data_IF_601296523583
#
_entry.id   IF_601296523583
#
_cell.length_a   1.000
_cell.length_b   1.000
_cell.length_c   1.000
_cell.angle_alpha   90.00
_cell.angle_beta   90.00
_cell.angle_gamma   90.00
#
_symmetry.space_group_name_H-M   'P 1'
#
loop_
_entity.id
_entity.type
_entity.pdbx_description
1 polymer ?
#
# COMPACT_ATOMS: atom_id res chain seq x y z
N UNK A 1 -25.51 60.39 -76.30
CA UNK A 1 -24.69 59.58 -75.93
C UNK A 1 -23.59 60.62 -74.86
N UNK A 2 -24.11 60.09 -73.73
CA UNK A 2 -23.21 61.25 -72.20
C UNK A 2 -23.01 59.93 -71.21
N UNK A 3 -22.25 59.52 -70.59
CA UNK A 3 -21.72 58.96 -69.88
C UNK A 3 -22.04 59.35 -68.25
N UNK A 4 -22.97 58.41 -67.60
CA UNK A 4 -22.93 59.36 -66.02
C UNK A 4 -21.33 58.32 -65.33
N UNK A 5 -20.93 58.96 -65.00
CA UNK A 5 -20.09 58.31 -63.72
C UNK A 5 -20.92 58.68 -61.98
N UNK A 6 -21.10 57.53 -61.68
CA UNK A 6 -21.43 56.97 -60.22
C UNK A 6 -19.78 57.02 -59.74
N UNK A 7 -19.66 57.85 -58.73
CA UNK A 7 -18.54 57.75 -57.58
C UNK A 7 -19.12 57.37 -56.79
N UNK A 8 -19.10 56.30 -56.47
CA UNK A 8 -19.34 55.30 -55.16
C UNK A 8 -18.16 55.22 -54.00
N UNK A 9 -18.57 56.15 -53.54
CA UNK A 9 -17.89 56.53 -51.69
C UNK A 9 -18.00 55.04 -50.91
N UNK A 10 -17.14 54.55 -50.41
CA UNK A 10 -17.34 53.58 -49.29
C UNK A 10 -16.81 53.66 -48.55
N UNK A 11 -17.92 53.94 -47.19
CA UNK A 11 -17.05 54.24 -45.87
C UNK A 11 -17.04 53.03 -45.34
N UNK A 12 -15.85 53.08 -45.04
CA UNK A 12 -15.16 52.12 -43.91
C UNK A 12 -15.71 52.32 -42.89
N UNK A 13 -16.18 52.22 -41.93
CA UNK A 13 -16.69 51.54 -40.58
C UNK A 13 -15.61 50.44 -39.92
N UNK A 14 -14.65 50.98 -39.02
CA UNK A 14 -13.78 49.97 -38.33
C UNK A 14 -14.91 49.85 -36.85
N UNK A 15 -15.56 48.52 -37.13
CA UNK A 15 -15.71 47.81 -36.19
C UNK A 15 -14.70 47.43 -35.36
N UNK A 16 -14.27 47.80 -34.47
CA UNK A 16 -13.16 47.33 -33.28
C UNK A 16 -14.30 46.17 -32.67
N UNK A 17 -13.69 45.10 -33.18
CA UNK A 17 -14.16 43.99 -32.38
C UNK A 17 -13.96 43.72 -31.67
N UNK A 18 -14.42 44.06 -29.70
CA UNK A 18 -13.73 43.51 -28.55
C UNK A 18 -13.69 41.83 -29.01
N UNK A 19 -12.74 41.32 -29.23
CA UNK A 19 -12.98 39.81 -29.10
C UNK A 19 -13.09 39.20 -27.56
N UNK A 20 -14.28 38.29 -27.16
CA UNK A 20 -13.95 38.50 -26.20
C UNK A 20 -12.37 37.24 -25.95
N UNK A 21 -12.05 38.07 -24.28
CA UNK A 21 -10.93 37.27 -23.67
C UNK A 21 -11.77 35.80 -24.01
N UNK A 22 -11.10 34.63 -24.70
CA UNK A 22 -11.40 33.60 -24.61
C UNK A 22 -10.59 33.24 -23.41
N UNK A 23 -11.41 33.19 -21.78
CA UNK A 23 -10.83 32.19 -20.93
C UNK A 23 -10.59 31.34 -21.21
N UNK A 24 -9.11 30.96 -21.74
CA UNK A 24 -7.98 29.70 -21.75
C UNK A 24 -8.82 28.82 -20.09
N UNK A 25 -9.40 28.29 -20.54
CA UNK A 25 -9.94 27.03 -19.46
C UNK A 25 -8.80 26.28 -19.60
N UNK A 26 -7.57 26.74 -18.82
CA UNK A 26 -6.68 25.54 -18.46
C UNK A 26 -6.91 24.69 -18.52
N UNK A 27 -6.71 23.56 -19.21
CA UNK A 27 -6.61 22.75 -19.21
C UNK A 27 -6.62 21.90 -17.96
N UNK A 28 -7.35 21.69 -16.96
CA UNK A 28 -7.02 21.01 -15.39
C UNK A 28 -5.65 20.39 -15.31
N UNK A 29 -4.35 20.60 -14.76
CA UNK A 29 -3.17 19.65 -14.71
C UNK A 29 -3.53 18.23 -14.00
N UNK A 30 -3.43 17.06 -14.47
CA UNK A 30 -3.85 15.64 -14.12
C UNK A 30 -2.62 14.97 -13.64
N UNK A 31 -2.44 14.74 -12.30
CA UNK A 31 -1.58 14.12 -11.59
C UNK A 31 -1.81 12.15 -11.44
N UNK A 32 -1.37 11.25 -12.24
CA UNK A 32 -1.51 10.07 -11.77
C UNK A 32 -0.97 9.80 -10.65
N UNK A 33 -1.33 9.19 -9.53
CA UNK A 33 -1.14 8.54 -8.81
C UNK A 33 -1.25 6.75 -8.94
N UNK A 34 -0.54 6.08 -8.88
CA UNK A 34 -0.88 4.64 -9.12
C UNK A 34 -0.17 4.17 -7.34
N UNK A 35 -1.31 3.64 -7.20
CA UNK A 35 -1.67 2.70 -5.60
C UNK A 35 -2.27 1.21 -5.59
N UNK A 36 -1.74 0.60 -4.44
CA UNK A 36 -2.65 -0.58 -3.73
C UNK A 36 -3.86 -0.47 -3.86
N UNK A 37 -5.16 -1.29 -4.19
CA UNK A 37 -6.26 -1.41 -3.94
C UNK A 37 -6.85 -0.86 -3.04
N UNK A 38 -6.09 -1.05 -1.74
CA UNK A 38 -6.46 -0.53 0.22
C UNK A 38 -6.26 0.74 0.08
N UNK A 39 -5.36 1.47 -0.95
CA UNK A 39 -4.88 2.61 -0.43
C UNK A 39 -6.68 3.88 -0.37
N UNK A 40 -6.25 4.96 0.54
CA UNK A 40 -7.45 5.35 0.94
C UNK A 40 -6.43 6.83 1.77
N UNK A 41 -7.88 7.73 1.34
CA UNK A 41 -7.62 8.97 1.53
C UNK A 41 -8.63 9.96 1.94
N UNK A 42 -9.29 11.06 2.93
CA UNK A 42 -10.31 11.56 3.33
C UNK A 42 -10.17 12.22 2.29
N UNK A 43 -10.88 12.37 1.58
CA UNK A 43 -11.58 13.29 0.55
C UNK A 43 -11.73 14.75 0.39
N UNK A 44 -11.40 15.47 1.54
CA UNK A 44 -11.76 16.46 1.53
C UNK A 44 -10.35 17.24 1.87
N UNK A 45 -9.34 16.41 2.52
CA UNK A 45 -7.61 15.69 2.46
C UNK A 45 -7.30 16.38 0.98
N UNK A 46 -7.61 15.17 0.03
CA UNK A 46 -7.42 15.17 -1.01
C UNK A 46 -7.91 16.31 -1.98
N UNK A 47 -9.31 16.91 -1.63
CA UNK A 47 -9.64 18.53 -2.92
C UNK A 47 -9.30 19.41 -2.14
N UNK A 48 -8.43 19.32 -0.77
CA UNK A 48 -7.74 20.71 -1.07
C UNK A 48 -6.18 20.65 -1.09
N UNK A 49 -5.56 19.53 -1.61
CA UNK A 49 -4.50 19.24 -1.73
C UNK A 49 -4.97 20.14 -3.37
N UNK A 50 -5.62 19.82 -4.20
CA UNK A 50 -6.45 19.88 -5.59
C UNK A 50 -6.51 21.37 -5.70
N UNK A 51 -7.20 21.85 -4.44
CA UNK A 51 -7.47 23.30 -4.81
C UNK A 51 -6.07 24.02 -4.89
N UNK A 52 -5.37 24.04 -4.12
CA UNK A 52 -3.89 24.25 -3.76
C UNK A 52 -3.03 24.26 -4.43
N UNK A 53 -3.36 23.28 -5.48
CA UNK A 53 -2.09 23.39 -6.43
C UNK A 53 -2.59 23.51 -8.19
N UNK A 54 -3.81 23.73 -8.21
CA UNK A 54 -4.45 23.78 -9.57
C UNK A 54 -4.60 22.68 -10.53
N UNK A 55 -4.74 21.40 -9.70
CA UNK A 55 -4.70 20.04 -10.00
C UNK A 55 -5.53 19.01 -9.79
N UNK A 56 -6.19 17.97 -10.92
CA UNK A 56 -6.84 16.81 -10.68
C UNK A 56 -6.30 15.69 -10.28
N UNK A 57 -5.83 15.29 -8.89
CA UNK A 57 -5.20 13.90 -8.60
C UNK A 57 -6.42 13.16 -9.20
N UNK A 58 -5.71 12.27 -9.83
CA UNK A 58 -6.36 10.63 -10.86
C UNK A 58 -5.75 9.52 -10.06
N UNK A 59 -6.33 8.45 -8.80
CA UNK A 59 -6.03 8.01 -8.26
C UNK A 59 -6.12 6.45 -9.03
N UNK A 60 -5.18 5.83 -9.53
CA UNK A 60 -5.18 4.65 -10.35
C UNK A 60 -4.86 3.35 -9.42
N UNK A 61 -5.57 2.60 -9.12
CA UNK A 61 -5.84 1.52 -8.59
C UNK A 61 -5.21 0.36 -9.24
N UNK A 62 -4.39 -0.41 -9.20
CA UNK A 62 -3.97 -1.20 -9.57
C UNK A 62 -3.70 -2.84 -9.68
N UNK A 63 -4.24 -3.18 -8.32
CA UNK A 63 -4.32 -4.62 -7.82
C UNK A 63 -3.27 -4.22 -6.09
N UNK A 64 -3.39 -5.34 -5.75
CA UNK A 64 -2.31 -5.43 -4.33
C UNK A 64 -0.70 -5.08 -4.55
N UNK A 65 0.06 -4.45 -3.87
CA UNK A 65 1.38 -4.09 -3.95
C UNK A 65 2.06 -4.44 -5.44
N UNK A 66 2.47 -5.76 -5.18
CA UNK A 66 3.33 -6.45 -5.87
C UNK A 66 2.40 -6.10 -7.15
N UNK A 67 1.44 -7.05 -7.18
CA UNK A 67 0.31 -6.54 -8.90
C UNK A 67 0.86 -5.05 -9.35
N UNK A 68 0.87 -3.98 -8.57
CA UNK A 68 0.69 -2.59 -8.92
C UNK A 68 1.98 -2.02 -9.47
N UNK A 69 3.24 -2.63 -8.59
CA UNK A 69 4.59 -2.59 -9.10
C UNK A 69 5.01 -3.42 -10.27
N UNK A 70 4.49 -4.72 -10.56
CA UNK A 70 5.04 -5.04 -12.19
C UNK A 70 4.13 -4.45 -12.84
N UNK A 71 2.64 -3.60 -12.95
CA UNK A 71 2.38 -2.56 -13.83
C UNK A 71 3.04 -1.59 -14.12
N UNK A 72 3.26 -1.21 -13.03
CA UNK A 72 4.29 0.27 -13.46
C UNK A 72 5.54 -0.36 -13.97
N UNK A 73 6.08 -1.35 -13.74
CA UNK A 73 7.50 -2.06 -14.28
C UNK A 73 7.30 -2.14 -16.37
N UNK A 74 6.56 -2.98 -16.07
CA UNK A 74 6.37 -2.69 -17.89
C UNK A 74 5.72 -1.69 -18.44
N UNK A 75 4.89 -1.28 -18.01
CA UNK A 75 4.38 0.42 -18.27
C UNK A 75 5.55 1.20 -18.69
N UNK A 76 6.73 1.44 -17.64
CA UNK A 76 7.59 2.56 -17.32
C UNK A 76 8.72 1.44 -18.75
N UNK A 77 8.72 0.31 -18.60
CA UNK A 77 10.00 -0.06 -19.70
C UNK A 77 9.26 -0.24 -20.74
N UNK A 78 8.02 -0.17 -21.76
CA UNK A 78 7.87 0.32 -22.97
C UNK A 78 7.55 1.87 -23.21
N UNK A 79 7.94 2.57 -22.25
CA UNK A 79 8.14 3.82 -22.61
C UNK A 79 6.60 5.03 -22.48
N UNK A 80 5.88 4.04 -21.89
CA UNK A 80 4.46 4.15 -21.42
C UNK A 80 3.71 4.32 -19.90
N UNK A 81 4.59 4.97 -19.23
CA UNK A 81 4.09 5.06 -18.02
C UNK A 81 2.75 5.86 -17.52
N UNK A 82 1.80 4.70 -17.03
CA UNK A 82 0.65 5.69 -16.54
C UNK A 82 0.47 6.50 -15.70
N UNK A 83 1.70 6.43 -14.71
CA UNK A 83 1.49 7.16 -13.38
C UNK A 83 2.59 8.06 -13.04
N UNK A 84 2.56 9.54 -12.66
CA UNK A 84 3.57 10.43 -12.47
C UNK A 84 4.20 10.02 -10.95
N UNK A 85 2.93 9.19 -9.72
CA UNK A 85 3.29 9.07 -8.16
C UNK A 85 3.05 7.32 -8.38
N UNK A 86 3.96 6.58 -8.04
CA UNK A 86 3.92 5.52 -7.54
C UNK A 86 3.96 5.62 -5.80
N UNK A 87 2.82 4.72 -5.04
CA UNK A 87 2.47 4.83 -3.77
C UNK A 87 2.37 3.33 -3.45
N UNK A 88 2.52 3.05 -2.45
CA UNK A 88 2.62 1.74 -1.66
C UNK A 88 3.30 0.87 -2.03
N UNK A 89 4.49 0.57 -2.48
CA UNK A 89 5.93 0.03 -2.74
C UNK A 89 6.46 -0.04 -1.34
N UNK A 90 6.50 -1.25 -0.79
CA UNK A 90 6.99 -1.29 0.77
C UNK A 90 8.59 -2.17 0.20
N UNK A 91 9.11 -2.37 1.81
CA UNK A 91 10.58 -2.96 1.83
C UNK A 91 11.01 -4.32 1.44
N UNK A 92 9.75 -5.20 1.12
CA UNK A 92 9.80 -6.41 0.46
C UNK A 92 10.05 -6.40 -0.92
N UNK A 93 9.25 -5.15 -1.76
CA UNK A 93 9.69 -4.90 -2.83
C UNK A 93 10.70 -4.14 -3.83
N UNK A 94 11.26 -3.57 -2.26
CA UNK A 94 12.35 -2.50 -2.58
C UNK A 94 13.27 -2.89 -3.54
N UNK A 95 14.24 -3.75 -3.68
CA UNK A 95 15.30 -3.71 -4.17
C UNK A 95 14.61 -3.89 -5.58
N UNK A 96 13.69 -4.81 -5.57
CA UNK A 96 13.19 -4.95 -7.49
C UNK A 96 12.69 -3.52 -8.09
N UNK A 97 12.25 -2.48 -7.30
CA UNK A 97 12.01 -1.37 -7.65
C UNK A 97 13.02 -0.29 -8.16
N UNK A 98 14.52 -0.48 -7.25
CA UNK A 98 15.43 0.28 -7.81
C UNK A 98 16.22 -0.57 -8.54
N UNK A 99 16.49 -1.22 -8.80
CA UNK A 99 16.94 -2.38 -9.53
C UNK A 99 16.24 -2.13 -11.13
N UNK A 100 15.08 -1.95 -11.16
CA UNK A 100 14.59 -1.25 -12.64
C UNK A 100 14.32 0.15 -13.37
N UNK A 101 15.26 0.85 -12.41
CA UNK A 101 15.51 2.26 -12.54
C UNK A 101 13.97 3.00 -12.46
N UNK A 102 13.07 2.85 -12.28
CA UNK A 102 11.61 3.44 -12.60
C UNK A 102 11.15 4.54 -11.49
N UNK A 103 12.17 4.93 -10.94
CA UNK A 103 11.74 6.14 -9.77
C UNK A 103 12.95 7.13 -10.38
N UNK A 104 12.61 8.67 -9.99
CA UNK A 104 13.18 10.07 -9.71
C UNK A 104 14.03 9.90 -8.15
N UNK A 105 15.37 10.78 -8.11
CA UNK A 105 15.08 10.73 -6.98
C UNK A 105 14.60 12.32 -6.40
N UNK A 106 14.02 12.33 -5.30
CA UNK A 106 13.39 13.00 -4.52
C UNK A 106 14.01 13.44 -2.82
N UNK A 107 14.83 14.48 -2.72
CA UNK A 107 14.91 14.81 -1.28
C UNK A 107 13.86 15.77 -0.58
N UNK A 108 12.86 15.17 -0.03
CA UNK A 108 11.51 15.88 0.65
C UNK A 108 12.43 16.88 2.00
N UNK A 109 11.91 17.79 2.25
CA UNK A 109 12.11 18.33 3.57
C UNK A 109 11.77 17.36 5.05
N UNK A 110 10.93 17.08 4.84
CA UNK A 110 10.73 16.06 5.88
C UNK A 110 10.76 15.04 6.31
N UNK A 111 12.29 14.56 4.85
CA UNK A 111 12.79 13.69 5.77
C UNK A 111 14.58 13.80 7.03
N UNK A 112 13.92 15.00 7.29
CA UNK A 112 15.24 15.12 8.28
C UNK A 112 14.50 14.90 9.97
N UNK A 113 12.98 14.77 9.71
CA UNK A 113 12.01 14.75 11.28
C UNK A 113 11.58 12.67 10.92
N UNK A 114 12.15 12.15 9.94
CA UNK A 114 11.53 11.06 9.85
C UNK A 114 13.02 10.07 10.94
N UNK A 115 12.53 8.87 11.21
CA UNK A 115 14.01 8.26 11.37
C UNK A 115 14.59 7.32 10.40
N UNK A 116 16.21 7.74 10.99
CA UNK A 116 16.72 6.82 9.74
C UNK A 116 16.53 5.13 9.49
N UNK A 117 15.99 4.79 10.51
CA UNK A 117 15.59 3.27 10.69
C UNK A 117 14.47 2.95 9.31
N UNK A 118 13.73 3.98 8.93
CA UNK A 118 12.41 3.96 7.32
C UNK A 118 13.36 4.26 6.21
N UNK A 119 14.69 5.10 6.48
CA UNK A 119 15.06 5.61 5.09
C UNK A 119 15.44 4.86 4.13
N UNK A 120 15.25 3.67 3.73
CA UNK A 120 16.04 2.49 3.45
C UNK A 120 16.30 2.59 2.05
N UNK A 121 16.09 3.65 1.40
CA UNK A 121 17.05 4.03 0.10
C UNK A 121 17.70 5.45 0.51
N UNK A 122 18.85 5.14 0.31
CA UNK A 122 19.88 6.25 0.43
C UNK A 122 20.02 7.34 -0.71
N UNK A 123 19.47 6.85 -1.82
CA UNK A 123 19.24 7.66 -2.90
C UNK A 123 17.82 8.62 -3.51
N UNK A 124 17.13 8.29 -2.39
CA UNK A 124 16.19 8.88 -2.07
C UNK A 124 15.09 8.83 -3.23
N UNK A 125 15.05 7.80 -4.00
CA UNK A 125 14.37 7.78 -5.55
C UNK A 125 12.75 7.21 -4.63
N UNK A 126 12.79 6.63 -3.47
CA UNK A 126 11.56 6.49 -2.84
C UNK A 126 11.75 6.56 -1.26
N UNK A 127 10.24 6.93 -1.01
CA UNK A 127 10.77 7.73 0.30
C UNK A 127 9.57 7.50 1.18
N UNK A 128 10.08 6.84 2.61
CA UNK A 128 9.10 6.06 3.53
C UNK A 128 7.88 7.17 4.15
N UNK A 129 6.69 6.48 3.76
CA UNK A 129 5.22 7.25 4.04
C UNK A 129 4.52 6.66 5.19
N UNK A 130 4.24 5.48 5.48
CA UNK A 130 3.71 4.64 6.60
C UNK A 130 4.74 3.47 6.71
N UNK A 131 3.83 3.05 8.08
CA UNK A 131 4.34 1.63 8.33
C UNK A 131 3.43 0.72 9.55
N UNK A 132 3.76 -0.67 9.03
CA UNK A 132 2.68 -1.55 9.58
C UNK A 132 3.34 -2.83 9.91
N UNK A 133 3.10 -3.46 11.14
CA UNK A 133 3.49 -4.96 10.77
C UNK A 133 2.23 -6.16 10.59
N UNK A 134 2.97 -6.65 9.37
CA UNK A 134 1.99 -7.88 9.02
C UNK A 134 1.93 -9.16 10.05
N UNK A 135 1.63 -9.70 10.70
CA UNK A 135 1.34 -10.75 11.63
C UNK A 135 0.23 -11.77 11.17
N UNK A 136 -0.40 -12.34 12.43
CA UNK A 136 -1.27 -13.21 12.48
C UNK A 136 -2.65 -12.91 12.95
N UNK A 137 -3.90 -12.70 12.54
CA UNK A 137 -5.41 -11.88 12.75
C UNK A 137 -5.72 -13.25 13.24
N UNK A 138 -6.52 -13.01 14.49
CA UNK A 138 -7.58 -13.93 14.91
C UNK A 138 -8.82 -13.78 15.21
N UNK A 139 -9.83 -14.58 15.11
CA UNK A 139 -11.12 -14.08 15.77
C UNK A 139 -11.12 -14.74 17.24
N UNK A 140 -11.37 -14.00 17.86
CA UNK A 140 -11.66 -13.81 19.52
C UNK A 140 -13.12 -14.61 19.75
N UNK A 141 -14.06 -14.51 19.24
CA UNK A 141 -15.17 -15.54 18.97
C UNK A 141 -15.33 -16.25 18.79
N UNK A 142 -14.55 -17.31 17.51
CA UNK A 142 -14.36 -18.27 17.34
C UNK A 142 -13.72 -19.23 18.18
N UNK A 143 -12.68 -18.45 18.23
CA UNK A 143 -11.72 -19.74 18.95
C UNK A 143 -12.60 -19.82 20.22
N UNK A 144 -13.22 -18.98 20.88
CA UNK A 144 -13.74 -19.08 22.57
C UNK A 144 -14.97 -20.25 22.35
N UNK A 145 -15.57 -20.32 20.93
CA UNK A 145 -16.84 -20.86 20.41
C UNK A 145 -16.23 -22.47 20.18
N UNK A 146 -15.29 -22.63 19.64
CA UNK A 146 -14.73 -23.62 19.40
C UNK A 146 -13.86 -24.53 20.68
N UNK A 147 -13.39 -23.83 21.75
CA UNK A 147 -12.38 -24.17 22.73
C UNK A 147 -11.72 -24.32 22.40
N UNK A 148 -11.04 -24.10 21.45
CA UNK A 148 -9.74 -24.01 21.02
C UNK A 148 -8.33 -23.10 21.37
N UNK A 149 -7.48 -23.30 21.56
CA UNK A 149 -6.39 -22.32 22.21
C UNK A 149 -5.73 -21.79 20.90
N UNK A 150 -5.74 -20.41 21.15
CA UNK A 150 -5.10 -19.37 20.15
C UNK A 150 -4.23 -19.44 20.20
N UNK A 151 -3.33 -19.78 18.43
CA UNK A 151 -1.79 -20.13 18.41
C UNK A 151 -0.84 -18.94 19.14
N UNK A 152 0.25 -19.26 19.64
CA UNK A 152 1.24 -18.85 20.22
C UNK A 152 2.47 -18.41 19.36
N UNK A 153 2.93 -19.30 18.57
CA UNK A 153 3.95 -19.14 17.83
C UNK A 153 3.54 -20.08 16.18
N UNK A 154 4.78 -19.54 15.50
CA UNK A 154 4.38 -20.39 13.84
C UNK A 154 4.43 -21.61 14.03
N UNK A 155 4.94 -22.37 14.63
CA UNK A 155 5.06 -23.68 14.85
C UNK A 155 3.83 -24.22 15.22
N UNK A 156 3.03 -23.80 15.92
CA UNK A 156 1.77 -24.24 16.48
C UNK A 156 0.76 -24.36 15.52
N UNK A 157 0.49 -23.42 14.32
CA UNK A 157 0.17 -23.34 12.74
C UNK A 157 -0.03 -24.49 12.16
N UNK A 158 1.24 -25.38 12.39
CA UNK A 158 1.25 -26.64 11.75
C UNK A 158 1.03 -28.01 12.54
N UNK A 159 0.43 -27.63 13.54
CA UNK A 159 -0.36 -29.02 14.50
C UNK A 159 -1.95 -28.82 13.42
N UNK A 160 -2.10 -30.47 13.54
CA UNK A 160 -3.32 -30.69 13.17
C UNK A 160 -4.78 -30.18 13.36
N UNK A 161 -4.55 -29.51 14.73
CA UNK A 161 -5.63 -28.94 15.58
C UNK A 161 -5.96 -27.77 15.15
N UNK A 162 -4.82 -27.12 14.13
CA UNK A 162 -5.65 -25.78 13.08
C UNK A 162 -5.11 -26.10 11.66
N UNK A 163 -5.72 -26.97 11.06
CA UNK A 163 -5.96 -27.31 9.99
C UNK A 163 -6.94 -27.08 9.00
N UNK A 164 -6.41 -26.18 8.20
CA UNK A 164 -7.88 -25.67 7.70
C UNK A 164 -7.98 -24.39 7.67
N UNK A 165 -7.38 -23.18 8.81
CA UNK A 165 -7.86 -22.43 9.58
C UNK A 165 -7.05 -21.32 9.31
N UNK A 166 -6.12 -21.83 9.08
CA UNK A 166 -5.27 -20.24 8.52
C UNK A 166 -5.33 -19.72 6.59
N UNK A 167 -5.84 -18.53 6.75
CA UNK A 167 -5.70 -17.86 5.24
C UNK A 167 -4.26 -17.24 5.35
N UNK A 168 -3.79 -17.01 3.86
CA UNK A 168 -2.50 -16.17 3.81
C UNK A 168 -2.39 -16.11 2.12
N UNK A 169 -1.56 -14.94 1.90
CA UNK A 169 -2.09 -14.56 0.52
C UNK A 169 -0.75 -15.00 0.00
N UNK A 170 -0.30 -15.21 -1.72
CA UNK A 170 0.48 -15.38 -2.26
C UNK A 170 1.85 -14.42 -2.53
N UNK A 171 2.92 -14.66 -2.18
CA UNK A 171 3.60 -13.96 -2.01
C UNK A 171 4.40 -12.67 -3.45
N UNK A 172 3.91 -13.54 -4.14
CA UNK A 172 4.66 -13.09 -5.65
C UNK A 172 3.22 -11.81 -6.41
N UNK A 173 2.50 -11.43 -5.80
CA UNK A 173 1.48 -10.75 -5.77
C UNK A 173 0.93 -9.63 -4.83
N UNK A 174 0.93 -9.99 -3.20
CA UNK A 174 0.68 -9.70 -2.37
C UNK A 174 2.09 -8.91 -1.33
N UNK A 175 1.81 -8.12 -0.76
CA UNK A 175 3.32 -7.46 0.40
C UNK A 175 2.59 -8.02 1.64
N UNK A 176 1.68 -8.43 2.22
CA UNK A 176 1.39 -9.20 3.25
C UNK A 176 2.07 -10.58 2.80
N UNK A 177 1.77 -11.29 2.13
CA UNK A 177 1.61 -12.38 1.49
C UNK A 177 3.19 -12.54 1.74
N UNK A 178 4.25 -11.54 0.72
CA UNK A 178 5.81 -11.78 0.59
C UNK A 178 6.24 -11.21 2.27
N UNK A 179 5.72 -10.55 3.05
CA UNK A 179 6.20 -10.20 4.13
C UNK A 179 6.16 -11.08 5.37
N UNK A 180 4.68 -12.12 5.00
CA UNK A 180 5.24 -13.42 6.19
C UNK A 180 5.83 -14.04 5.50
N UNK A 181 5.93 -14.85 4.42
CA UNK A 181 6.91 -15.72 3.76
C UNK A 181 8.68 -14.90 4.47
N UNK A 182 8.74 -13.87 4.53
CA UNK A 182 9.96 -13.38 4.78
C UNK A 182 10.62 -13.32 6.22
N UNK A 183 8.84 -13.34 7.34
CA UNK A 183 9.53 -13.48 8.60
C UNK A 183 9.53 -15.24 8.97
N UNK A 184 8.73 -16.14 8.32
CA UNK A 184 9.12 -17.43 7.91
C UNK A 184 10.79 -18.08 8.15
N UNK A 185 11.06 -17.39 6.90
CA UNK A 185 12.70 -17.23 6.34
C UNK A 185 13.94 -17.00 7.33
N UNK A 186 13.53 -15.71 8.10
CA UNK A 186 13.94 -14.97 8.99
C UNK A 186 13.39 -16.14 10.58
N UNK A 187 12.37 -16.63 10.63
CA UNK A 187 12.32 -17.65 11.87
C UNK A 187 13.27 -18.89 11.87
N UNK A 188 12.68 -19.37 10.48
CA UNK A 188 13.50 -20.61 10.44
C UNK A 188 14.50 -20.82 9.70
N UNK A 189 15.07 -19.96 9.14
CA UNK A 189 16.08 -20.05 8.34
C UNK A 189 16.09 -20.55 6.45
N UNK A 190 17.47 -20.54 6.09
CA UNK A 190 17.60 -21.13 5.09
C UNK A 190 17.22 -22.31 5.19
N UNK A 191 17.66 -23.47 5.64
CA UNK A 191 17.04 -24.63 5.77
C UNK A 191 15.37 -25.21 6.00
N UNK A 192 15.20 -24.28 7.10
CA UNK A 192 14.17 -24.59 7.51
C UNK A 192 12.86 -24.36 7.13
N UNK A 193 12.65 -23.10 6.58
CA UNK A 193 11.30 -22.60 5.44
C UNK A 193 10.66 -22.86 5.11
N UNK A 194 11.08 -23.60 3.83
CA UNK A 194 10.35 -24.32 2.99
C UNK A 194 9.82 -25.52 3.58
N UNK A 195 10.28 -26.32 4.39
CA UNK A 195 9.68 -27.40 5.54
C UNK A 195 8.92 -27.13 5.93
N UNK A 196 8.43 -25.76 6.74
CA UNK A 196 7.74 -25.44 7.67
C UNK A 196 6.37 -25.03 6.37
N UNK A 197 6.63 -24.36 5.01
CA UNK A 197 5.65 -24.07 4.36
C UNK A 197 4.91 -25.40 4.02
N UNK A 198 6.01 -26.79 3.50
CA UNK A 198 5.56 -27.71 3.35
C UNK A 198 4.47 -28.07 4.25
N UNK A 199 4.59 -27.70 5.86
CA UNK A 199 3.84 -28.42 6.57
C UNK A 199 2.58 -27.66 6.78
N UNK A 200 2.46 -26.22 5.91
CA UNK A 200 1.66 -25.41 6.34
C UNK A 200 0.50 -25.74 5.07
N UNK A 201 0.77 -26.38 4.10
CA UNK A 201 0.24 -27.14 2.65
C UNK A 201 0.10 -28.40 3.60
N UNK A 202 0.49 -29.28 3.97
CA UNK A 202 -0.39 -30.46 4.40
C UNK A 202 -1.31 -30.03 5.33
N UNK A 203 -1.34 -28.90 6.49
CA UNK A 203 -2.24 -28.61 7.25
C UNK A 203 -3.73 -27.66 6.62
N UNK A 204 -3.61 -27.99 5.23
CA UNK A 204 -4.14 -27.25 4.28
C UNK A 204 -4.50 -25.42 4.76
N UNK A 205 -3.44 -25.18 4.53
CA UNK A 205 -3.42 -23.55 4.55
C UNK A 205 -4.09 -22.96 3.56
N UNK A 206 -4.82 -22.03 2.89
CA UNK A 206 -6.17 -21.67 2.51
C UNK A 206 -4.76 -20.34 1.66
N UNK A 207 -4.69 -20.25 0.39
CA UNK A 207 -3.84 -19.65 -0.48
C UNK A 207 -4.90 -18.71 -1.24
N UNK A 208 -5.00 -17.16 -0.77
CA UNK A 208 -5.52 -16.23 -1.30
C UNK A 208 -4.84 -15.59 -2.42
N UNK A 209 -5.50 -14.48 -3.36
CA UNK A 209 -4.41 -13.62 -4.60
C UNK A 209 -4.15 -12.64 -3.76
N UNK A 210 -4.89 -11.96 -3.44
CA UNK A 210 -4.45 -10.59 -2.41
C UNK A 210 -5.08 -10.53 -1.01
N UNK A 211 -4.71 -9.44 -0.70
CA UNK A 211 -5.07 -8.99 0.89
C UNK A 211 -6.62 -9.23 1.27
N UNK A 212 -6.99 -7.90 0.19
CA UNK A 212 -8.55 -8.18 0.18
C UNK A 212 -9.64 -9.07 0.28
N UNK A 213 -8.97 -10.06 -0.78
CA UNK A 213 -9.91 -12.05 -0.56
C UNK A 213 -9.57 -12.79 0.70
N UNK A 214 -8.12 -12.64 0.83
CA UNK A 214 -7.44 -13.21 2.39
C UNK A 214 -8.28 -12.50 3.43
N UNK A 215 -8.57 -10.99 3.50
CA UNK A 215 -8.98 -10.15 4.87
C UNK A 215 -10.83 -10.62 4.62
N UNK A 216 -11.64 -9.89 3.48
CA UNK A 216 -12.98 -9.90 3.62
C UNK A 216 -13.39 -11.27 2.77
N UNK A 217 -12.81 -12.05 2.87
CA UNK A 217 -13.72 -13.32 1.97
C UNK A 217 -13.04 -14.67 2.82
N UNK A 218 -11.96 -14.86 3.13
CA UNK A 218 -11.77 -15.79 3.80
C UNK A 218 -11.49 -15.89 5.31
N UNK A 219 -11.41 -14.79 6.20
CA UNK A 219 -11.04 -14.42 7.53
C UNK A 219 -12.96 -14.50 7.84
N UNK A 220 -13.05 -15.23 9.28
CA UNK A 220 -14.02 -15.05 10.07
C UNK A 220 -14.34 -13.56 10.92
N UNK A 221 -13.16 -13.57 11.05
CA UNK A 221 -13.12 -11.72 11.77
C UNK A 221 -13.98 -10.57 11.45
N UNK A 222 -14.05 -10.91 9.62
CA UNK A 222 -14.29 -9.56 9.01
C UNK A 222 -15.51 -9.35 8.76
N UNK A 223 -15.72 -8.18 7.95
CA UNK A 223 -16.98 -8.24 7.68
C UNK A 223 -18.00 -8.78 6.54
N UNK A 224 -17.12 -9.72 5.77
CA UNK A 224 -17.25 -11.25 5.11
C UNK A 224 -17.48 -12.02 5.83
N UNK A 225 -17.14 -12.46 7.24
CA UNK A 225 -17.30 -13.57 7.62
C UNK A 225 -16.86 -14.77 6.87
N UNK A 226 -15.52 -14.79 7.09
CA UNK A 226 -14.95 -16.37 5.81
C UNK A 226 -15.25 -17.20 6.94
N UNK A 227 -14.77 -18.38 6.46
CA UNK A 227 -14.02 -19.26 7.14
C UNK A 227 -13.09 -19.87 7.69
N UNK A 228 -11.98 -18.92 7.52
CA UNK A 228 -10.55 -18.82 8.34
C UNK A 228 -10.90 -18.28 9.56
N UNK A 229 -10.66 -18.49 10.94
CA UNK A 229 -10.41 -17.99 11.81
C UNK A 229 -9.18 -17.12 12.07
N UNK A 230 -8.27 -17.55 11.78
CA UNK A 230 -6.58 -16.96 11.16
C UNK A 230 -6.29 -16.83 10.10
N UNK A 231 -5.92 -15.35 9.75
CA UNK A 231 -5.40 -14.78 9.05
C UNK A 231 -3.99 -13.82 8.68
N UNK A 232 -3.19 -14.04 7.80
CA UNK A 232 -1.90 -12.99 7.60
C UNK A 232 -2.86 -11.35 7.50
N UNK A 233 -2.06 -10.55 8.30
CA UNK A 233 -2.63 -9.34 8.04
C UNK A 233 -1.69 -8.39 8.66
N UNK A 234 -2.48 -7.17 9.02
CA UNK A 234 -1.35 -5.81 9.71
C UNK A 234 -2.13 -6.39 10.92
N UNK A 235 -1.29 -6.03 12.83
CA UNK A 235 -1.35 -5.79 13.80
C UNK A 235 -2.02 -4.94 14.31
N UNK A 236 -2.14 -3.84 13.66
CA UNK A 236 -3.54 -2.78 13.08
C UNK A 236 -4.71 -2.79 12.70
N UNK A 237 -5.08 -3.73 12.04
CA UNK A 237 -6.01 -4.90 11.61
C UNK A 237 -7.36 -4.80 12.63
N UNK A 238 -7.27 -5.27 13.57
CA UNK A 238 -8.26 -4.82 14.57
C UNK A 238 -9.35 -3.82 14.84
N UNK A 239 -8.46 -2.88 14.98
CA UNK A 239 -9.09 -1.39 14.71
C UNK A 239 -9.83 -0.98 13.80
N UNK A 240 -9.80 -1.81 12.61
CA UNK A 240 -11.03 -1.43 11.75
C UNK A 240 -12.02 -2.14 11.80
N UNK A 241 -11.34 -3.44 12.95
CA UNK A 241 -12.91 -4.35 12.80
C UNK A 241 -13.66 -3.63 14.16
N UNK A 242 -13.12 -2.87 15.27
CA UNK A 242 -13.61 -2.25 16.61
C UNK A 242 -14.73 -0.96 16.18
N UNK A 243 -13.72 -0.21 14.96
CA UNK A 243 -14.46 1.33 14.69
C UNK A 243 -15.82 0.99 13.76
N UNK A 244 -15.61 0.06 12.78
CA UNK A 244 -16.77 -0.49 11.87
C UNK A 244 -17.64 -1.41 12.60
N UNK A 245 -17.53 -1.65 13.65
CA UNK A 245 -18.97 -2.77 14.11
C UNK A 245 -20.12 -2.05 14.50
N UNK A 246 -20.98 -2.80 14.01
CA UNK A 246 -22.23 -2.58 14.11
C UNK A 246 -23.04 -2.41 15.27
N UNK A 247 -22.46 -2.50 16.11
CA UNK A 247 -22.47 -2.73 17.41
C UNK A 247 -21.81 -1.89 18.55
N UNK A 248 -21.80 -1.48 19.61
CA UNK A 248 -20.74 -0.77 20.38
C UNK A 248 -20.09 -1.95 21.24
N UNK A 249 -18.84 -1.50 20.53
CA UNK A 249 -18.12 -2.64 21.64
C UNK A 249 -17.27 -2.28 22.97
N UNK A 250 -16.63 -3.22 23.46
CA UNK A 250 -15.70 -2.57 24.97
C UNK A 250 -14.47 -3.25 23.85
N UNK A 251 -13.79 -3.75 23.33
CA UNK A 251 -12.94 -4.20 22.51
C UNK A 251 -12.74 -4.52 21.39
N UNK A 252 -12.00 -4.76 20.71
CA UNK A 252 -11.63 -5.18 19.36
C UNK A 252 -12.31 -6.87 19.45
N UNK A 253 -13.21 -7.48 17.97
CA UNK A 253 -13.62 -8.77 18.43
C UNK A 253 -12.30 -9.64 18.04
N UNK A 254 -11.46 -9.22 16.75
CA UNK A 254 -10.18 -9.49 16.25
C UNK A 254 -9.12 -9.22 17.51
N UNK A 255 -7.80 -10.00 17.12
CA UNK A 255 -6.48 -9.55 17.42
C UNK A 255 -5.57 -9.96 16.96
N UNK A 256 -4.18 -9.93 17.32
CA UNK A 256 -2.62 -10.51 16.04
C UNK A 256 -1.74 -11.11 17.23
N UNK A 257 -1.70 -11.95 16.98
CA UNK A 257 -0.59 -13.18 16.99
C UNK A 257 0.87 -12.34 16.96
N UNK A 258 1.44 -11.47 17.88
CA UNK A 258 2.68 -10.53 18.02
C UNK A 258 4.00 -11.15 18.98
N UNK A 259 4.29 -12.92 18.35
CA UNK A 259 4.90 -13.89 18.96
C UNK A 259 6.53 -13.10 18.83
N UNK A 260 7.59 -13.23 19.53
CA UNK A 260 8.74 -13.14 19.04
C UNK A 260 9.10 -13.49 17.29
N UNK A 261 9.12 -12.41 16.59
CA UNK A 261 10.11 -12.83 15.27
C UNK A 261 8.61 -13.47 14.17
N UNK A 262 7.46 -13.36 14.95
CA UNK A 262 6.58 -13.92 13.99
C UNK A 262 5.06 -12.97 13.31
N UNK A 263 5.88 -11.85 13.90
CA UNK A 263 5.72 -10.41 12.52
C UNK A 263 6.75 -9.78 11.73
N UNK A 264 6.41 -9.39 10.34
CA UNK A 264 7.36 -8.33 9.87
C UNK A 264 6.75 -6.89 9.95
N UNK A 265 7.97 -5.91 10.27
CA UNK A 265 8.18 -4.46 9.85
C UNK A 265 7.87 -4.54 8.75
N UNK A 266 6.91 -4.31 7.63
CA UNK A 266 6.58 -3.13 6.57
C UNK A 266 6.83 -2.00 6.35
N UNK A 267 7.12 -1.67 5.78
CA UNK A 267 7.31 0.38 5.54
C UNK A 267 7.15 0.46 4.03
N UNK A 268 6.22 1.46 3.94
CA UNK A 268 5.90 1.82 2.77
C UNK A 268 6.15 2.91 2.28
N UNK A 269 6.32 3.22 0.78
CA UNK A 269 7.46 3.75 0.19
C UNK A 269 6.30 4.91 -1.20
N UNK A 270 6.95 5.61 -1.11
CA UNK A 270 5.79 6.25 -2.40
C UNK A 270 7.62 7.18 -2.94
N UNK A 271 6.84 7.40 -4.31
CA UNK A 271 8.44 7.60 -5.42
C UNK A 271 7.84 8.45 -7.00
N UNK A 272 8.18 9.38 -7.49
CA UNK A 272 8.56 10.06 -8.12
C UNK A 272 8.79 9.27 -9.43
N UNK A 273 7.74 8.86 -10.69
CA UNK A 273 7.95 7.84 -11.55
C UNK A 273 9.04 8.31 -12.35
N UNK A 274 9.96 7.96 -12.79
CA UNK A 274 10.67 8.20 -13.97
C UNK A 274 10.02 8.65 -15.36
N UNK A 275 10.53 9.87 -16.09
CA UNK A 275 10.41 10.39 -17.04
C UNK A 275 8.78 11.44 -17.19
N UNK A 276 8.20 11.59 -15.88
CA UNK A 276 7.02 12.15 -15.56
C UNK A 276 6.85 13.59 -16.32
N UNK A 277 5.71 14.01 -17.05
CA UNK A 277 6.20 15.39 -17.36
C UNK A 277 5.34 16.61 -16.32
N UNK A 278 4.96 15.81 -15.05
CA UNK A 278 4.55 16.63 -14.05
C UNK A 278 5.51 16.92 -12.61
N UNK A 279 6.52 16.69 -12.90
CA UNK A 279 7.57 16.88 -11.92
C UNK A 279 7.59 17.33 -10.35
N UNK A 280 7.27 18.89 -10.95
CA UNK A 280 7.20 19.29 -9.74
C UNK A 280 5.74 19.36 -9.14
N UNK A 281 4.60 18.91 -9.14
CA UNK A 281 3.40 17.99 -8.78
C UNK A 281 3.73 17.24 -8.15
N UNK A 282 4.12 16.08 -8.51
CA UNK A 282 4.58 15.05 -8.46
C UNK A 282 5.74 15.41 -6.62
N UNK A 283 6.34 16.54 -6.82
CA UNK A 283 7.42 16.43 -5.22
C UNK A 283 6.35 17.09 -4.58
N UNK A 284 5.48 17.81 -5.13
CA UNK A 284 4.30 18.55 -3.95
C UNK A 284 3.33 17.48 -3.36
N UNK A 285 3.02 16.46 -4.46
CA UNK A 285 2.13 15.29 -3.61
C UNK A 285 3.29 14.59 -2.93
N UNK A 286 4.36 13.96 -2.86
CA UNK A 286 5.27 13.67 -2.07
C UNK A 286 5.55 14.67 -0.67
N UNK A 287 5.44 15.65 -0.83
CA UNK A 287 5.25 16.82 0.75
C UNK A 287 3.88 16.46 0.97
N UNK A 288 3.17 16.08 0.08
CA UNK A 288 1.37 16.07 0.86
C UNK A 288 1.34 15.24 1.46
N UNK A 289 2.14 13.83 1.45
CA UNK A 289 2.02 12.75 1.49
C UNK A 289 2.78 12.94 3.14
N UNK A 290 3.82 13.51 3.13
CA UNK A 290 4.88 13.32 4.13
C UNK A 290 4.11 14.93 5.11
N UNK A 291 3.18 15.39 5.09
CA UNK A 291 2.53 16.82 5.85
C UNK A 291 1.63 15.83 6.71
N UNK A 292 1.59 16.76 7.90
CA UNK A 292 1.55 16.36 9.07
C UNK A 292 -0.45 15.80 9.30
N UNK A 293 -0.95 16.98 8.27
CA UNK A 293 -2.43 16.45 8.16
C UNK A 293 -2.47 15.21 7.03
N UNK A 294 -1.84 14.56 6.57
CA UNK A 294 -1.83 13.54 5.64
C UNK A 294 -1.49 12.18 6.50
N UNK A 295 -0.51 12.30 7.52
CA UNK A 295 -0.07 11.45 8.40
C UNK A 295 -1.10 10.99 9.56
N UNK A 296 -1.80 12.24 9.78
CA UNK A 296 -2.81 12.22 10.53
C UNK A 296 -4.16 11.59 10.28
N UNK A 297 -4.00 11.37 9.09
CA UNK A 297 -5.10 10.72 8.34
C UNK A 297 -5.00 9.30 7.89
N UNK A 298 -3.85 8.79 7.76
CA UNK A 298 -3.37 7.39 7.79
C UNK A 298 -4.03 6.21 8.49
N UNK A 299 -3.83 5.92 9.55
CA UNK A 299 -4.36 5.91 11.22
C UNK A 299 -5.93 4.81 10.80
N UNK A 300 -6.64 6.07 10.29
CA UNK A 300 -8.52 5.80 10.30
C UNK A 300 -9.30 5.52 8.84
N UNK A 301 -7.77 6.02 7.99
CA UNK A 301 -8.04 5.77 5.97
C UNK A 301 -7.34 4.25 5.60
N UNK A 302 -6.40 4.22 6.27
CA UNK A 302 -5.04 2.64 5.56
C UNK A 302 -4.65 1.76 7.45
N UNK A 303 -5.42 2.05 8.57
CA UNK A 303 -4.89 1.54 9.31
C UNK A 303 -3.24 0.79 9.73
N UNK A 304 -2.45 2.13 9.33
CA UNK A 304 -1.39 1.93 9.30
C UNK A 304 -1.05 2.81 10.15
N UNK A 305 0.77 3.28 10.98
CA UNK A 305 1.16 3.79 11.39
C UNK A 305 2.08 5.17 10.66
N UNK A 306 1.48 6.23 10.64
CA UNK A 306 3.00 7.36 10.15
C UNK A 306 4.35 7.41 10.68
N UNK A 307 5.35 7.71 9.39
CA UNK A 307 6.56 7.31 9.69
C UNK A 307 6.65 9.04 10.64
N UNK A 308 6.13 9.83 10.50
CA UNK A 308 6.29 11.45 10.91
C UNK A 308 5.95 11.23 12.53
N UNK A 309 7.36 11.68 13.47
CA UNK A 309 6.94 11.63 14.80
C UNK A 309 6.23 12.66 15.43
N UNK A 310 5.73 13.26 14.94
CA UNK A 310 4.94 14.61 15.15
C UNK A 310 3.18 14.33 15.06
N UNK A 311 3.21 13.04 14.10
CA UNK A 311 1.33 12.91 13.87
C UNK A 311 0.93 11.99 15.10
N UNK A 312 -0.07 12.50 15.69
CA UNK A 312 -0.84 12.29 16.55
C UNK A 312 -1.66 10.50 16.50
N UNK A 313 -1.85 9.99 16.96
CA UNK A 313 -2.55 8.69 16.78
C UNK A 313 -4.03 8.63 17.42
N UNK A 314 -5.02 8.15 16.97
CA UNK A 314 -6.40 7.91 17.70
C UNK A 314 -6.61 7.77 18.88
N UNK A 315 -7.00 7.71 19.25
CA UNK A 315 -7.26 7.08 20.92
C UNK A 315 -7.66 5.53 20.28
N UNK A 316 -8.85 5.40 19.79
CA UNK A 316 -9.11 4.08 19.08
C UNK A 316 -8.02 3.20 18.16
N UNK A 317 -6.91 3.82 17.92
CA UNK A 317 -5.95 3.24 16.81
C UNK A 317 -5.25 2.34 18.40
N UNK A 318 -4.44 3.39 18.87
CA UNK A 318 -4.09 2.85 20.20
C UNK A 318 -4.35 2.19 21.02
N UNK A 319 -5.79 1.97 21.10
CA UNK A 319 -6.27 1.11 22.11
C UNK A 319 -6.52 -0.64 21.56
N UNK A 320 -6.61 -0.22 20.15
CA UNK A 320 -6.95 -1.85 19.41
C UNK A 320 -5.96 -2.22 18.69
N UNK A 321 -4.89 -1.40 18.24
CA UNK A 321 -3.56 -2.01 17.26
C UNK A 321 -2.80 -2.76 18.33
N UNK A 322 -1.41 -3.86 18.14
CA UNK A 322 -0.50 -3.96 18.67
C UNK A 322 0.86 -3.51 17.82
N UNK A 323 1.80 -3.54 18.35
CA UNK A 323 3.29 -3.20 17.73
C UNK A 323 3.75 -4.45 18.81
N UNK A 324 4.41 -5.37 17.84
CA UNK A 324 5.31 -6.20 18.01
C UNK A 324 6.92 -5.98 18.52
N UNK A 325 7.25 -6.43 19.97
CA UNK A 325 8.30 -5.55 20.38
C UNK A 325 9.82 -5.95 19.60
N UNK A 326 9.36 -7.34 19.10
CA UNK A 326 10.72 -8.00 17.88
C UNK A 326 10.16 -8.59 16.96
N UNK A 327 9.87 -7.96 15.95
CA UNK A 327 9.36 -7.93 14.23
C UNK A 327 10.58 -9.09 13.69
N UNK A 328 10.21 -9.51 12.68
CA UNK A 328 11.17 -10.44 12.27
C UNK A 328 12.14 -9.33 11.10
N UNK A 329 13.26 -9.48 11.19
CA UNK A 329 13.93 -8.84 10.41
C UNK A 329 14.92 -9.75 9.54
N UNK A 330 15.43 -9.33 7.84
CA UNK A 330 16.46 -9.54 7.41
C UNK A 330 17.27 -8.78 6.94
N UNK A 331 18.66 -8.86 6.67
CA UNK A 331 19.30 -7.85 6.07
C UNK A 331 18.41 -7.90 4.21
N UNK A 332 18.76 -6.13 3.90
CA UNK A 332 18.46 -5.39 2.99
C UNK A 332 18.86 -6.03 1.26
N UNK A 333 20.10 -6.29 1.77
CA UNK A 333 20.74 -7.05 1.01
C UNK A 333 21.18 -8.49 0.22
N UNK A 334 20.60 -8.92 1.64
CA UNK A 334 20.32 -10.60 1.43
C UNK A 334 18.94 -10.96 0.86
N UNK A 335 17.91 -10.05 1.20
CA UNK A 335 16.50 -9.75 0.87
C UNK A 335 16.81 -10.11 -1.28
N UNK A 336 17.95 -8.84 -1.16
CA UNK A 336 17.92 -8.11 -2.71
C UNK A 336 18.35 -9.34 -3.37
N UNK A 337 19.31 -10.07 -2.80
CA UNK A 337 20.23 -12.02 -3.57
C UNK A 337 18.81 -12.59 -3.57
N UNK A 338 18.14 -12.67 -2.81
CA UNK A 338 17.59 -14.39 -2.86
C UNK A 338 16.05 -13.93 -3.39
N UNK A 339 15.01 -12.81 -3.19
CA UNK A 339 14.07 -12.58 -2.85
C UNK A 339 12.96 -13.10 -3.78
N UNK A 340 13.70 -13.27 -5.74
CA UNK A 340 13.12 -13.92 -6.81
C UNK A 340 13.20 -15.33 -6.42
N UNK A 341 14.31 -16.20 -6.10
CA UNK A 341 14.24 -17.18 -5.80
C UNK A 341 13.37 -17.98 -5.02
N UNK A 342 13.28 -17.21 -3.14
CA UNK A 342 12.37 -17.42 -2.42
C UNK A 342 11.06 -17.57 -3.24
N UNK A 343 10.30 -16.70 -3.53
CA UNK A 343 9.09 -16.83 -4.39
C UNK A 343 9.08 -17.81 -5.60
N UNK A 344 10.09 -18.08 -6.12
CA UNK A 344 9.73 -19.04 -7.18
C UNK A 344 9.60 -20.31 -6.35
N UNK A 345 10.89 -20.70 -5.21
CA UNK A 345 10.71 -21.70 -4.90
C UNK A 345 8.85 -21.98 -4.03
N UNK A 346 8.38 -21.14 -3.13
CA UNK A 346 7.38 -20.94 -2.79
C UNK A 346 6.01 -21.52 -3.49
N UNK A 347 6.46 -20.75 -4.95
CA UNK A 347 5.69 -20.84 -5.88
C UNK A 347 5.18 -22.08 -6.38
N UNK A 348 6.56 -22.79 -6.58
CA UNK A 348 6.54 -24.43 -7.03
C UNK A 348 5.96 -25.56 -6.17
N UNK A 349 6.26 -24.94 -4.67
CA UNK A 349 6.55 -26.09 -3.27
C UNK A 349 4.68 -25.99 -3.06
N UNK A 350 4.40 -24.23 -2.99
CA UNK A 350 2.60 -24.19 -2.80
C UNK A 350 1.72 -24.51 -3.65
N UNK A 351 1.63 -24.34 -4.79
CA UNK A 351 1.08 -23.77 -6.52
C UNK A 351 0.94 -25.37 -6.86
N UNK A 352 1.85 -25.82 -6.96
CA UNK A 352 2.01 -27.42 -7.90
C UNK A 352 1.38 -28.69 -7.36
N UNK A 353 0.80 -29.09 -7.99
CA UNK A 353 -0.13 -30.09 -8.23
C UNK A 353 0.23 -31.62 -7.55
#
# INVERSE_FOLDING_TARGET
MKKLLLILTISILLFAACAPDTNNLSASRVLNVMTHDSFDITAELLAKFERENDVRVNIIKAGDAGSALNRLILTSTAGASEADVFYGLDNSFLSRALENEIFEPYQAPALTHIDASFQLDTSNRVLPINYGDVCINYDKAWFAEHGLAVPTSLEDLTLPAYQGLLAVENPSTSSPGLAFMMATIAHFGEDGWLDYWKQLKDNQVVIAADWETAYYSNFSGSSGKGAQPLVVSYASSPVAEFIYAEVELDEAPTASIVAEHACWRQIEFAGIVKGTQQRALAEKFIDFLLSKDFQEDLPLQMFVYPVLPEALLPDEFTRSSQIPEKPATLDPAYIAKNRELWVEQWLELMLSN
#
